data_IF_839064381720
#
_entry.id   IF_839064381720
#
_cell.length_a   1.000
_cell.length_b   1.000
_cell.length_c   1.000
_cell.angle_alpha   90.00
_cell.angle_beta   90.00
_cell.angle_gamma   90.00
#
_symmetry.space_group_name_H-M   'P 1'
#
loop_
_entity.id
_entity.type
_entity.pdbx_description
1 polymer ?
#
# COMPACT_ATOMS: atom_id res chain seq x y z
N UNK A 1 4.59 4.68 -24.45
CA UNK A 1 4.30 3.85 -23.50
C UNK A 1 4.62 5.03 -22.41
N UNK A 2 3.45 5.56 -22.24
CA UNK A 2 3.34 6.71 -20.64
C UNK A 2 3.63 5.99 -19.79
N UNK A 3 5.45 6.40 -18.98
CA UNK A 3 5.85 5.83 -18.18
C UNK A 3 5.60 6.52 -16.84
N UNK A 4 4.22 5.93 -16.34
CA UNK A 4 3.80 6.54 -14.89
C UNK A 4 4.78 6.26 -13.93
N UNK A 5 5.39 7.59 -13.09
CA UNK A 5 5.93 8.11 -12.29
C UNK A 5 5.46 7.39 -11.37
N UNK A 6 6.35 6.47 -10.75
CA UNK A 6 5.60 5.61 -9.29
C UNK A 6 6.37 6.18 -7.72
N UNK A 7 7.19 6.98 -7.92
CA UNK A 7 8.09 7.63 -7.22
C UNK A 7 7.11 8.07 -6.00
N UNK A 8 6.05 8.55 -6.05
CA UNK A 8 5.00 9.00 -5.22
C UNK A 8 4.17 7.68 -4.35
N UNK A 9 4.31 6.54 -4.81
CA UNK A 9 3.41 5.31 -4.51
C UNK A 9 3.89 4.80 -2.83
N UNK A 10 3.38 4.51 -2.06
CA UNK A 10 3.56 3.84 -1.16
C UNK A 10 3.48 1.99 -1.31
N UNK A 11 4.40 1.26 -0.76
CA UNK A 11 4.59 -0.31 -0.81
C UNK A 11 3.64 -0.25 0.33
N UNK A 12 2.76 -1.39 0.55
CA UNK A 12 1.82 -1.85 1.54
C UNK A 12 2.29 -3.39 1.57
N UNK A 13 2.83 -3.78 2.93
CA UNK A 13 3.32 -5.24 3.66
C UNK A 13 2.36 -5.66 3.98
N UNK A 14 2.18 -6.75 4.19
CA UNK A 14 1.02 -7.66 4.96
C UNK A 14 1.80 -7.51 6.03
N UNK A 15 1.16 -7.38 7.40
CA UNK A 15 1.63 -7.44 8.83
C UNK A 15 1.41 -9.61 9.30
N UNK A 16 2.33 -10.28 8.56
CA UNK A 16 2.71 -11.60 8.85
C UNK A 16 3.94 -12.26 9.09
N UNK A 17 4.78 -11.43 9.65
CA UNK A 17 5.70 -11.46 10.69
C UNK A 17 7.12 -11.46 9.32
N UNK A 18 6.87 -10.91 8.14
CA UNK A 18 7.91 -10.61 7.10
C UNK A 18 8.03 -9.78 6.38
N UNK A 19 8.92 -9.18 6.39
CA UNK A 19 9.08 -7.64 5.62
C UNK A 19 9.30 -7.50 3.99
N UNK A 20 8.22 -8.32 3.75
CA UNK A 20 8.75 -8.33 1.91
C UNK A 20 7.19 -8.09 1.64
N UNK A 21 7.33 -8.09 -0.09
CA UNK A 21 6.63 -7.70 -1.10
C UNK A 21 5.82 -8.57 -1.61
N UNK A 22 5.69 -9.88 -1.04
CA UNK A 22 5.23 -10.92 -1.25
C UNK A 22 4.19 -11.76 -0.32
N UNK A 23 2.87 -12.39 -0.56
CA UNK A 23 2.36 -12.69 0.46
C UNK A 23 1.83 -14.04 -0.27
N UNK A 24 1.24 -15.27 0.81
CA UNK A 24 0.72 -16.62 -0.01
C UNK A 24 -0.57 -16.60 0.45
N UNK A 25 -1.91 -16.55 -0.14
CA UNK A 25 -2.71 -16.98 0.59
C UNK A 25 -3.68 -18.21 -0.77
N UNK A 26 -3.95 -18.80 0.34
CA UNK A 26 -4.28 -20.32 -0.48
C UNK A 26 -3.52 -20.78 -1.48
N UNK A 27 -2.45 -20.85 -1.09
CA UNK A 27 -1.27 -21.26 -1.72
C UNK A 27 -1.19 -20.66 -3.38
N UNK A 28 -1.78 -19.25 -3.20
CA UNK A 28 -1.74 -18.16 -4.08
C UNK A 28 -0.64 -17.37 -3.56
N UNK A 29 0.32 -16.86 -4.64
CA UNK A 29 1.41 -16.26 -4.14
C UNK A 29 0.58 -14.79 -4.83
N UNK A 30 0.69 -13.99 -4.29
CA UNK A 30 0.41 -12.22 -4.53
C UNK A 30 1.48 -11.46 -3.91
N UNK A 31 1.52 -10.16 -4.17
CA UNK A 31 2.57 -8.94 -4.03
C UNK A 31 2.51 -7.84 -4.65
N UNK A 32 3.01 -7.24 -4.72
CA UNK A 32 3.41 -6.09 -4.99
C UNK A 32 2.21 -4.91 -4.55
N UNK A 33 1.77 -4.87 -3.76
CA UNK A 33 0.60 -4.11 -2.97
C UNK A 33 1.01 -2.80 -3.10
N UNK A 34 0.27 -1.97 -3.35
CA UNK A 34 0.12 -0.21 -3.29
C UNK A 34 -0.50 0.52 -2.66
N UNK A 35 -0.54 1.91 -2.18
CA UNK A 35 -1.31 2.67 -2.13
C UNK A 35 -1.26 3.86 -3.47
N UNK A 36 -1.60 3.52 -4.36
CA UNK A 36 -1.58 4.76 -5.48
C UNK A 36 -3.12 5.49 -6.02
N UNK A 37 -2.93 6.56 -6.94
CA UNK A 37 -4.12 6.89 -7.54
C UNK A 37 -4.17 6.24 -8.30
N UNK A 38 -5.73 6.22 -8.87
CA UNK A 38 -6.45 6.06 -9.90
C UNK A 38 -5.52 5.99 -11.15
N UNK A 39 -5.45 4.48 -11.76
CA UNK A 39 -4.70 4.67 -13.01
C UNK A 39 -5.46 4.83 -14.13
N UNK A 40 -5.12 4.94 -15.77
CA UNK A 40 -6.03 5.50 -16.80
C UNK A 40 -6.64 4.14 -17.12
N UNK A 41 -6.75 2.98 -16.92
CA UNK A 41 -7.58 2.24 -16.86
C UNK A 41 -8.67 1.78 -15.69
N UNK A 42 -8.37 2.59 -14.88
CA UNK A 42 -9.19 2.28 -13.72
C UNK A 42 -9.07 0.77 -12.66
N UNK A 43 -8.06 0.20 -12.89
CA UNK A 43 -7.32 -1.06 -12.58
C UNK A 43 -6.97 -1.21 -11.13
N UNK A 44 -7.22 -1.31 -9.88
CA UNK A 44 -6.39 -1.99 -8.67
C UNK A 44 -5.66 -3.01 -8.47
N UNK A 45 -6.56 -4.23 -8.93
CA UNK A 45 -5.89 -5.74 -9.20
C UNK A 45 -4.92 -5.78 -7.70
N UNK A 46 -5.85 -5.17 -6.99
CA UNK A 46 -5.90 -5.96 -5.53
C UNK A 46 -4.90 -4.79 -4.76
N UNK A 47 -4.31 -3.83 -5.23
CA UNK A 47 -4.05 -2.40 -4.69
C UNK A 47 -4.95 -1.60 -4.26
N UNK A 48 -4.77 -0.49 -3.05
CA UNK A 48 -5.74 0.03 -2.45
C UNK A 48 -5.34 1.77 -3.63
N UNK A 49 -6.90 1.85 -4.34
CA UNK A 49 -6.90 2.79 -5.15
C UNK A 49 -7.61 3.75 -4.77
N UNK A 50 -6.80 4.96 -4.64
CA UNK A 50 -7.46 6.63 -4.58
C UNK A 50 -7.93 6.93 -5.38
N UNK A 51 -9.40 7.29 -6.13
CA UNK A 51 -10.15 7.76 -7.35
C UNK A 51 -9.73 9.10 -7.61
N UNK A 52 -9.40 9.71 -6.46
CA UNK A 52 -8.80 11.22 -6.95
C UNK A 52 -7.72 11.67 -6.66
N UNK A 53 -6.64 11.97 -7.65
CA UNK A 53 -5.34 12.07 -8.00
C UNK A 53 -5.08 13.57 -6.75
N UNK A 54 -5.87 14.26 -7.11
CA UNK A 54 -5.30 15.57 -6.18
C UNK A 54 -5.60 15.10 -4.54
N UNK A 55 -6.77 13.91 -4.08
CA UNK A 55 -6.62 13.32 -3.05
C UNK A 55 -5.07 12.38 -2.60
N UNK A 56 -5.10 11.27 -3.64
CA UNK A 56 -4.07 11.08 -3.21
C UNK A 56 -2.87 11.68 -3.31
N UNK A 57 -3.01 12.98 -4.18
CA UNK A 57 -0.81 13.93 -4.08
C UNK A 57 -1.49 14.38 -2.65
N UNK A 58 -2.68 14.52 -2.17
CA UNK A 58 -2.40 15.77 -0.97
C UNK A 58 -1.75 14.46 0.16
N UNK A 59 -2.10 13.14 0.09
CA UNK A 59 -1.64 12.25 1.58
C UNK A 59 -0.46 11.77 1.11
N UNK A 60 -0.39 11.86 0.05
CA UNK A 60 1.22 11.43 -0.73
C UNK A 60 2.37 12.47 -0.12
N UNK A 61 2.17 14.30 -0.31
CA UNK A 61 2.64 14.93 0.37
C UNK A 61 2.48 14.81 2.06
N UNK A 62 1.69 14.66 2.92
CA UNK A 62 1.50 14.51 4.02
C UNK A 62 2.51 12.99 4.29
N UNK A 63 2.59 11.95 4.22
CA UNK A 63 2.94 10.62 4.94
C UNK A 63 4.68 10.22 4.06
N UNK A 64 5.05 11.30 3.10
CA UNK A 64 6.18 11.46 2.95
C UNK A 64 6.82 13.18 4.06
N UNK A 65 6.21 13.60 4.11
CA UNK A 65 6.80 14.72 5.55
C UNK A 65 6.64 14.00 7.12
N UNK A 66 6.11 13.07 6.77
CA UNK A 66 5.98 12.49 8.43
C UNK A 66 7.44 11.82 8.63
N UNK A 67 7.11 11.66 9.92
CA UNK A 67 8.64 11.09 10.63
C UNK A 67 8.80 9.77 10.43
N UNK A 68 7.19 8.81 10.54
CA UNK A 68 6.76 7.55 10.75
C UNK A 68 7.59 7.04 11.81
N UNK A 69 7.20 5.87 11.93
CA UNK A 69 7.91 4.86 12.97
C UNK A 69 8.56 3.62 12.43
N UNK A 70 9.66 3.08 13.47
CA UNK A 70 10.88 2.11 13.11
C UNK A 70 9.61 0.85 13.05
N UNK A 71 9.45 -0.30 12.12
CA UNK A 71 9.59 -1.96 12.13
C UNK A 71 10.32 -2.37 13.24
N UNK A 72 9.82 -2.97 14.14
CA UNK A 72 10.51 -3.71 15.26
C UNK A 72 11.76 -4.51 14.84
N UNK A 73 13.05 -4.47 15.30
CA UNK A 73 14.09 -5.12 14.61
C UNK A 73 14.76 -4.91 13.68
N UNK A 74 14.09 -3.82 12.88
CA UNK A 74 14.91 -3.07 11.60
C UNK A 74 14.92 -1.62 11.26
N UNK A 75 15.84 -1.17 10.49
CA UNK A 75 15.88 0.21 10.16
C UNK A 75 14.79 0.85 9.56
N UNK A 76 13.73 0.16 8.91
CA UNK A 76 12.54 0.23 7.93
C UNK A 76 11.83 1.13 8.72
N UNK A 77 11.05 2.70 8.00
CA UNK A 77 10.02 3.12 8.22
C UNK A 77 8.64 2.77 8.01
N UNK A 78 7.92 2.56 8.32
CA UNK A 78 6.81 2.25 8.05
C UNK A 78 6.11 4.39 8.44
N UNK A 79 4.88 4.78 7.41
CA UNK A 79 4.44 5.85 7.96
C UNK A 79 2.78 5.26 8.33
N UNK A 80 2.44 4.45 8.66
CA UNK A 80 1.17 4.43 9.16
C UNK A 80 0.44 2.53 8.73
N UNK A 81 -0.28 1.97 9.60
CA UNK A 81 -1.10 0.62 8.93
C UNK A 81 -2.74 1.13 8.44
N UNK A 82 -2.69 -0.14 7.49
CA UNK A 82 -4.03 0.06 6.98
C UNK A 82 -5.07 -1.11 7.43
N UNK A 83 -6.16 -1.12 7.96
CA UNK A 83 -7.09 -2.05 8.35
C UNK A 83 -7.54 -2.26 7.26
N UNK A 84 -7.90 -3.64 7.34
CA UNK A 84 -9.13 -3.78 5.98
C UNK A 84 -9.74 -4.74 6.86
N UNK A 85 -11.23 -3.98 7.27
CA UNK A 85 -12.19 -4.79 8.35
C UNK A 85 -13.22 -5.33 7.04
N UNK A 86 -13.55 -6.22 7.12
CA UNK A 86 -14.58 -7.48 6.68
C UNK A 86 -15.35 -7.63 7.31
N UNK A 87 -17.03 -7.27 7.14
CA UNK A 87 -17.60 -7.49 7.96
C UNK A 87 -18.20 -9.03 8.36
N UNK A 88 -17.83 -9.69 7.36
CA UNK A 88 -18.33 -10.90 6.80
C UNK A 88 -17.26 -12.20 8.06
N UNK A 89 -16.15 -11.52 8.33
CA UNK A 89 -15.04 -12.17 8.59
C UNK A 89 -15.07 -11.74 10.44
N UNK A 90 -16.06 -10.68 10.72
CA UNK A 90 -16.25 -10.34 11.83
C UNK A 90 -17.41 -11.39 12.83
N UNK A 91 -16.67 -12.74 13.73
CA UNK A 91 -17.14 -13.66 13.93
C UNK A 91 -16.75 -13.36 15.81
#
# INVERSE_FOLDING_TARGET
MARTDRSHWFSLYRDDGSIDDRTVVNNITRGNFRLHPIGPLGLSEGCVTITSEIAFNQLSIYLHNMDGDRIPGTEKKYFGILDVIDPRTAR
#
